data_IF_914232348457
#
_entry.id   IF_914232348457
#
_cell.length_a   1.000
_cell.length_b   1.000
_cell.length_c   1.000
_cell.angle_alpha   90.00
_cell.angle_beta   90.00
_cell.angle_gamma   90.00
#
_symmetry.space_group_name_H-M   'P 1'
#
loop_
_entity.id
_entity.type
_entity.pdbx_description
1 polymer ?
#
# COMPACT_ATOMS: atom_id res chain seq x y z
N UNK A 1 -23.41 -11.11 -5.12
CA UNK A 1 -22.91 -10.94 -6.51
C UNK A 1 -23.32 -12.45 -6.57
N UNK A 2 -23.88 -12.28 -7.80
CA UNK A 2 -24.65 -13.30 -8.51
C UNK A 2 -23.34 -13.87 -9.27
N UNK A 3 -22.86 -14.92 -8.74
CA UNK A 3 -21.91 -16.05 -10.19
C UNK A 3 -22.72 -16.51 -11.35
N UNK A 4 -22.55 -16.50 -12.20
CA UNK A 4 -22.95 -16.90 -13.61
C UNK A 4 -23.16 -18.76 -13.43
N UNK A 5 -24.48 -19.21 -13.32
CA UNK A 5 -24.42 -20.53 -13.32
C UNK A 5 -23.89 -21.26 -14.41
N UNK A 6 -22.76 -21.09 -14.90
CA UNK A 6 -22.21 -21.35 -16.07
C UNK A 6 -20.65 -21.77 -15.70
N UNK A 7 -20.63 -20.89 -14.46
CA UNK A 7 -19.02 -20.83 -13.57
C UNK A 7 -18.58 -21.76 -12.55
N UNK A 8 -17.83 -22.94 -12.94
CA UNK A 8 -17.18 -23.80 -11.79
C UNK A 8 -16.67 -22.88 -10.79
N UNK A 9 -16.99 -22.95 -9.51
CA UNK A 9 -16.27 -21.93 -8.22
C UNK A 9 -15.20 -23.25 -7.51
N UNK A 10 -14.75 -22.77 -6.83
CA UNK A 10 -13.77 -23.63 -5.73
C UNK A 10 -14.29 -22.50 -4.47
N UNK A 11 -15.13 -23.78 -3.75
CA UNK A 11 -15.54 -23.37 -2.49
C UNK A 11 -14.72 -24.64 -1.06
N UNK A 12 -14.29 -24.83 -1.08
CA UNK A 12 -12.84 -25.81 -0.29
C UNK A 12 -12.02 -26.06 -0.41
N UNK A 13 -10.84 -25.92 0.52
CA UNK A 13 -9.23 -25.71 0.27
C UNK A 13 -9.07 -27.21 -0.23
N UNK A 14 -9.52 -28.37 -0.12
CA UNK A 14 -9.47 -29.66 -0.76
C UNK A 14 -9.38 -29.33 -2.45
N UNK A 15 -10.49 -28.66 -3.02
CA UNK A 15 -10.55 -28.57 -3.95
C UNK A 15 -9.66 -27.29 -4.94
N UNK A 16 -9.44 -26.83 -3.93
CA UNK A 16 -8.08 -25.77 -4.21
C UNK A 16 -6.63 -25.99 -4.48
N UNK A 17 -6.68 -27.26 -3.78
CA UNK A 17 -5.09 -27.86 -3.65
C UNK A 17 -5.01 -28.59 -4.93
N UNK A 18 -6.37 -29.50 -5.58
CA UNK A 18 -6.31 -30.06 -6.45
C UNK A 18 -5.73 -29.29 -7.43
N UNK A 19 -6.38 -28.06 -7.61
CA UNK A 19 -6.13 -27.38 -8.81
C UNK A 19 -4.60 -26.96 -8.85
N UNK A 20 -4.00 -26.11 -7.67
CA UNK A 20 -2.89 -25.43 -7.53
C UNK A 20 -1.65 -26.13 -6.74
N UNK A 21 -2.31 -27.50 -5.98
CA UNK A 21 -0.81 -28.20 -5.42
C UNK A 21 -0.72 -27.67 -4.31
N UNK A 22 0.20 -27.87 -3.10
CA UNK A 22 0.52 -27.93 -1.92
C UNK A 22 1.59 -26.90 -2.61
N UNK A 23 1.63 -25.83 -1.61
CA UNK A 23 2.74 -25.03 -1.07
C UNK A 23 4.08 -26.02 -0.78
N UNK A 24 5.29 -25.39 -1.87
CA UNK A 24 6.60 -25.75 -1.55
C UNK A 24 7.17 -25.57 -0.33
N UNK A 25 7.72 -26.95 0.60
CA UNK A 25 8.19 -26.42 2.06
C UNK A 25 9.03 -25.39 1.88
N UNK A 26 9.98 -24.48 1.41
CA UNK A 26 11.14 -23.51 1.44
C UNK A 26 9.93 -22.63 1.31
N UNK A 27 9.18 -22.55 1.03
CA UNK A 27 7.82 -21.45 0.77
C UNK A 27 6.70 -21.36 1.98
N UNK A 28 6.30 -22.03 2.69
CA UNK A 28 5.48 -22.58 3.86
C UNK A 28 6.65 -22.09 5.25
N UNK A 29 7.52 -22.04 5.04
CA UNK A 29 8.96 -21.77 6.18
C UNK A 29 9.33 -20.67 6.70
N UNK A 30 8.90 -19.48 5.10
CA UNK A 30 10.05 -18.23 5.49
C UNK A 30 9.30 -17.30 6.03
N UNK A 31 8.23 -17.91 7.11
CA UNK A 31 7.80 -16.14 7.54
C UNK A 31 8.31 -16.73 9.00
N UNK A 32 8.28 -14.91 9.32
CA UNK A 32 9.07 -15.30 10.83
C UNK A 32 8.03 -13.56 11.31
N UNK A 33 8.47 -13.68 12.46
CA UNK A 33 8.05 -12.41 13.11
C UNK A 33 8.33 -10.88 13.72
N UNK A 34 9.59 -10.83 13.63
CA UNK A 34 10.75 -10.18 13.88
C UNK A 34 11.09 -10.00 12.68
N UNK A 35 11.75 -8.23 12.71
CA UNK A 35 12.65 -7.38 11.85
C UNK A 35 14.02 -8.14 11.45
N UNK A 36 14.49 -8.56 10.63
CA UNK A 36 16.47 -8.84 10.46
C UNK A 36 16.63 -7.35 9.98
N UNK A 37 18.07 -7.37 9.65
CA UNK A 37 18.42 -6.32 9.29
C UNK A 37 18.43 -5.68 8.24
N UNK A 38 18.54 -6.71 7.09
CA UNK A 38 17.97 -6.65 5.52
C UNK A 38 16.51 -6.12 5.81
N UNK A 39 15.73 -6.61 6.68
CA UNK A 39 14.31 -6.20 6.66
C UNK A 39 14.29 -4.83 6.69
N UNK A 40 15.03 -4.46 7.47
CA UNK A 40 15.08 -2.98 7.50
C UNK A 40 15.97 -1.83 6.79
N UNK A 41 16.98 -2.52 6.20
CA UNK A 41 17.45 -1.96 4.89
C UNK A 41 16.48 -2.01 3.78
N UNK A 42 15.41 -3.15 3.94
CA UNK A 42 14.63 -2.82 2.68
C UNK A 42 13.76 -1.76 2.96
N UNK A 43 12.75 -1.56 4.14
CA UNK A 43 11.83 -0.80 4.85
C UNK A 43 12.81 0.79 4.74
N UNK A 44 13.57 0.94 4.62
CA UNK A 44 14.53 2.44 4.99
C UNK A 44 15.15 2.49 3.23
N UNK A 45 14.80 1.50 2.62
CA UNK A 45 14.81 1.78 0.76
C UNK A 45 13.77 1.99 0.24
N UNK A 46 12.52 1.60 0.83
CA UNK A 46 10.69 1.57 0.36
C UNK A 46 10.30 2.98 0.39
N UNK A 47 10.30 3.70 -0.55
CA UNK A 47 9.35 4.90 -0.72
C UNK A 47 7.78 4.66 -0.63
N UNK A 48 7.67 3.53 -1.22
CA UNK A 48 5.96 3.72 -1.30
C UNK A 48 5.58 2.08 -0.63
N UNK A 49 3.95 2.15 -0.27
CA UNK A 49 4.02 0.70 0.04
C UNK A 49 2.09 0.83 0.25
N UNK A 50 1.69 -0.64 -0.10
CA UNK A 50 0.36 -0.81 -0.20
C UNK A 50 -0.22 -1.49 1.36
N UNK A 51 -1.29 -0.88 1.71
CA UNK A 51 -1.76 -1.21 3.25
C UNK A 51 -2.97 -2.08 2.63
N UNK A 52 -3.49 -2.86 2.87
CA UNK A 52 -4.56 -3.43 2.89
C UNK A 52 -5.51 -3.72 4.12
N UNK A 53 -6.57 -3.66 4.48
CA UNK A 53 -7.54 -3.49 5.53
C UNK A 53 -8.75 -3.46 5.41
N UNK A 54 -9.74 -3.81 6.21
CA UNK A 54 -10.92 -5.28 6.14
C UNK A 54 -11.72 -4.02 7.32
N UNK A 55 -12.94 -4.04 6.86
CA UNK A 55 -13.72 -3.69 7.63
C UNK A 55 -15.35 -3.97 7.74
N UNK A 56 -16.17 -3.62 8.62
CA UNK A 56 -17.53 -4.23 7.77
C UNK A 56 -18.45 -3.65 6.70
N UNK A 57 -17.47 -2.90 6.15
CA UNK A 57 -18.20 -2.88 4.68
C UNK A 57 -17.27 -3.00 3.64
N UNK A 58 -16.33 -3.80 4.01
CA UNK A 58 -15.60 -4.75 2.94
C UNK A 58 -13.95 -4.32 3.28
N UNK A 59 -13.21 -4.98 2.29
CA UNK A 59 -11.83 -4.58 2.19
C UNK A 59 -11.52 -2.85 1.59
N UNK A 60 -10.57 -2.78 1.65
CA UNK A 60 -9.83 -1.32 1.10
C UNK A 60 -8.30 -1.36 0.87
N UNK A 61 -8.05 -1.05 0.20
CA UNK A 61 -6.34 -1.22 -0.21
C UNK A 61 -5.75 0.54 -0.47
N UNK A 62 -5.26 0.86 0.34
CA UNK A 62 -4.34 2.31 -0.27
C UNK A 62 -3.17 2.64 -0.11
N UNK A 63 -2.77 3.39 -1.18
CA UNK A 63 -1.18 3.36 -0.87
C UNK A 63 -1.05 4.65 -0.01
N UNK A 64 0.20 4.34 0.54
CA UNK A 64 1.46 5.48 1.34
C UNK A 64 2.52 5.47 0.71
N UNK A 65 2.92 6.45 0.54
CA UNK A 65 4.58 7.21 -0.28
C UNK A 65 4.98 8.13 0.70
N UNK A 66 6.29 8.24 1.21
CA UNK A 66 7.24 9.10 1.52
C UNK A 66 8.85 9.01 0.66
N UNK A 67 10.03 10.08 1.06
CA UNK A 67 10.98 9.51 0.23
C UNK A 67 11.57 8.63 0.96
N UNK A 68 12.46 7.56 0.87
CA UNK A 68 13.11 6.65 0.91
C UNK A 68 13.68 7.09 2.11
N UNK A 69 13.44 6.09 3.14
CA UNK A 69 14.04 6.44 4.49
C UNK A 69 13.02 7.47 5.58
N UNK A 70 11.87 7.73 4.98
CA UNK A 70 11.00 8.70 5.84
C UNK A 70 9.44 7.37 5.37
N UNK A 71 9.28 6.82 4.79
CA UNK A 71 8.40 6.17 4.87
C UNK A 71 7.58 5.41 6.27
N UNK A 72 8.71 4.68 6.69
CA UNK A 72 8.66 4.16 8.10
C UNK A 72 9.30 4.14 8.85
N UNK A 73 9.24 4.67 9.85
CA UNK A 73 9.55 4.47 11.03
C UNK A 73 9.82 3.10 12.19
N UNK A 74 11.41 2.67 12.04
CA UNK A 74 10.58 1.28 12.90
C UNK A 74 11.47 1.59 14.37
N UNK A 75 10.24 1.18 15.24
CA UNK A 75 10.29 1.25 16.73
C UNK A 75 11.18 0.08 17.74
N UNK A 76 10.79 -1.09 16.80
CA UNK A 76 11.83 -2.11 17.46
C UNK A 76 11.41 -3.34 16.64
N UNK A 77 11.93 -4.38 17.04
CA UNK A 77 12.39 -5.33 16.03
C UNK A 77 10.93 -6.21 15.40
N UNK A 78 9.77 -5.60 16.05
CA UNK A 78 8.74 -6.34 15.93
C UNK A 78 7.51 -5.61 15.37
N UNK A 79 7.94 -3.76 15.54
CA UNK A 79 6.83 -2.70 15.37
C UNK A 79 7.50 -1.67 14.77
N UNK A 80 6.52 -1.41 13.47
CA UNK A 80 6.81 -0.51 12.33
C UNK A 80 5.92 1.10 12.60
N UNK A 81 6.09 1.98 12.24
CA UNK A 81 4.86 2.85 12.47
C UNK A 81 4.91 3.80 11.08
N UNK A 82 4.02 4.11 10.39
CA UNK A 82 3.93 4.98 9.12
C UNK A 82 3.02 6.00 9.48
N UNK A 83 3.63 7.03 9.07
CA UNK A 83 2.81 8.89 9.05
C UNK A 83 1.39 8.26 8.71
N UNK A 84 1.17 9.16 8.71
CA UNK A 84 0.22 9.45 7.95
C UNK A 84 -0.08 10.94 7.57
N UNK A 85 0.22 11.50 5.94
CA UNK A 85 -0.14 12.84 5.48
C UNK A 85 -1.42 12.92 4.96
N UNK A 86 -1.23 14.58 4.76
CA UNK A 86 -2.22 15.31 4.14
C UNK A 86 -2.76 14.55 2.70
N UNK A 87 -3.99 14.62 2.98
CA UNK A 87 -4.91 14.13 1.79
C UNK A 87 -6.52 14.28 1.83
N UNK A 88 -7.10 13.54 0.90
CA UNK A 88 -8.37 13.55 0.43
C UNK A 88 -9.67 13.52 1.55
N UNK A 89 -8.89 13.06 2.94
CA UNK A 89 -9.36 12.91 4.12
C UNK A 89 -10.49 11.89 4.22
N UNK A 90 -10.81 10.47 2.86
CA UNK A 90 -11.59 9.64 3.05
C UNK A 90 -11.76 8.63 3.82
N UNK A 91 -10.32 8.51 4.58
CA UNK A 91 -10.07 7.79 5.70
C UNK A 91 -10.78 6.15 5.93
N UNK A 92 -10.86 5.27 5.07
CA UNK A 92 -11.36 4.70 5.31
C UNK A 92 -10.88 3.16 5.72
N UNK A 93 -9.17 3.12 4.97
CA UNK A 93 -8.53 2.14 6.15
C UNK A 93 -8.16 2.74 7.33
N UNK A 94 -8.42 3.76 7.48
CA UNK A 94 -8.26 3.97 9.12
C UNK A 94 -9.77 4.22 9.77
N UNK A 95 -10.65 3.88 9.04
CA UNK A 95 -11.83 3.21 9.38
C UNK A 95 -12.47 1.67 9.84
N UNK A 96 -11.50 1.15 8.94
CA UNK A 96 -11.08 -0.47 9.11
C UNK A 96 -10.61 -0.78 10.43
N UNK A 97 -9.37 0.06 10.02
CA UNK A 97 -8.33 -0.72 11.56
C UNK A 97 -9.39 -0.23 12.79
N UNK A 98 -9.97 1.04 13.01
CA UNK A 98 -10.86 1.09 14.17
C UNK A 98 -11.97 -0.20 15.02
N UNK A 99 -12.09 -0.57 13.49
CA UNK A 99 -13.29 -1.98 13.77
C UNK A 99 -12.18 -2.73 13.31
N UNK A 100 -11.79 -3.15 12.82
CA UNK A 100 -10.70 -4.85 12.60
C UNK A 100 -9.42 -4.22 12.35
N UNK A 101 -8.66 -4.60 13.14
CA UNK A 101 -7.05 -4.22 13.06
C UNK A 101 -5.96 -4.94 12.48
N UNK A 102 -6.67 -5.94 12.02
CA UNK A 102 -5.76 -6.84 10.79
C UNK A 102 -5.48 -5.63 9.84
N UNK A 103 -4.16 -6.19 9.18
CA UNK A 103 -3.47 -5.28 7.88
C UNK A 103 -2.94 -6.27 7.14
N UNK A 104 -2.09 -5.99 6.02
CA UNK A 104 -1.76 -6.48 4.76
C UNK A 104 -0.93 -5.11 4.73
N UNK A 105 0.50 -5.26 4.54
CA UNK A 105 1.33 -4.32 3.52
C UNK A 105 2.25 -4.88 2.55
N UNK A 106 2.87 -4.49 1.58
CA UNK A 106 3.28 -4.78 0.68
C UNK A 106 3.92 -3.35 0.35
N UNK A 107 5.65 -3.27 0.28
CA UNK A 107 6.92 -2.75 0.61
C UNK A 107 7.15 -3.01 -0.87
N UNK A 108 7.20 -1.72 -1.86
CA UNK A 108 8.13 -1.73 -3.25
C UNK A 108 9.20 -1.10 -2.57
N UNK A 109 10.22 -1.50 -3.55
CA UNK A 109 11.63 -0.54 -4.36
C UNK A 109 11.13 -0.04 -6.13
N UNK A 110 11.57 1.01 -6.14
CA UNK A 110 11.05 1.31 -7.23
C UNK A 110 12.54 0.69 -8.37
N UNK A 111 12.14 -0.63 -9.24
CA UNK A 111 13.23 -1.13 -10.31
C UNK A 111 13.85 -2.09 -9.88
N UNK A 112 13.42 -2.69 -8.13
CA UNK A 112 12.84 -4.43 -7.94
C UNK A 112 11.84 -5.07 -7.90
N UNK A 113 11.68 -6.26 -8.57
CA UNK A 113 11.00 -7.00 -9.10
C UNK A 113 10.22 -7.67 -7.28
N UNK A 114 10.90 -7.84 -6.21
CA UNK A 114 10.72 -8.70 -5.44
C UNK A 114 9.75 -7.50 -4.51
N UNK A 115 9.07 -8.61 -3.31
CA UNK A 115 8.21 -6.88 -2.40
C UNK A 115 8.86 -7.40 -1.04
N UNK A 116 9.08 -6.52 -0.16
CA UNK A 116 8.87 -7.06 1.35
C UNK A 116 7.24 -6.80 1.81
N UNK A 117 6.66 -7.99 2.95
CA UNK A 117 5.41 -7.86 2.84
C UNK A 117 5.44 -8.26 4.24
N UNK A 118 4.55 -7.60 5.03
CA UNK A 118 4.06 -7.46 6.41
C UNK A 118 2.69 -7.58 6.66
N UNK A 119 2.32 -8.68 7.53
CA UNK A 119 1.07 -9.00 7.98
C UNK A 119 1.15 -8.86 9.51
N UNK A 120 0.11 -8.01 10.00
CA UNK A 120 0.04 -7.42 11.39
C UNK A 120 -1.17 -6.95 11.93
N UNK A 121 -1.22 -6.27 13.14
CA UNK A 121 -1.84 -5.69 13.89
C UNK A 121 -1.68 -4.08 14.09
N UNK A 122 -3.03 -3.40 13.36
CA UNK A 122 -2.55 -2.05 13.65
C UNK A 122 -3.43 -1.38 14.46
N UNK A 123 -2.43 -0.06 15.05
CA UNK A 123 -3.26 0.76 15.93
C UNK A 123 -3.12 2.46 14.94
N UNK A 124 -4.55 3.25 15.35
CA UNK A 124 -4.27 4.48 15.26
C UNK A 124 -3.39 5.04 16.28
N UNK A 125 -2.35 5.78 16.45
CA UNK A 125 -1.71 6.43 17.26
C UNK A 125 -1.54 8.03 16.80
N UNK A 126 -2.29 8.84 18.03
CA UNK A 126 -1.76 10.52 17.75
C UNK A 126 -0.89 11.57 18.47
N UNK A 127 -0.38 10.54 19.29
CA UNK A 127 1.03 10.85 19.86
C UNK A 127 1.83 10.26 20.33
N UNK A 128 3.21 9.97 20.22
CA UNK A 128 4.27 9.44 21.10
C UNK A 128 5.82 9.81 20.72
N UNK A 129 6.24 9.50 21.32
CA UNK A 129 7.84 9.86 21.61
C UNK A 129 8.57 10.23 19.82
N UNK A 130 8.52 8.89 19.00
CA UNK A 130 8.59 8.88 17.79
C UNK A 130 8.47 9.86 16.53
N UNK A 131 7.36 10.67 17.06
CA UNK A 131 6.61 11.72 16.05
C UNK A 131 7.51 12.61 15.18
N UNK A 132 8.25 13.09 16.00
CA UNK A 132 9.65 14.24 15.82
C UNK A 132 10.33 13.12 14.70
N UNK A 133 10.75 12.25 14.81
CA UNK A 133 11.57 11.59 13.95
C UNK A 133 11.05 11.12 12.51
N UNK A 134 9.93 11.48 12.64
CA UNK A 134 8.77 10.98 11.34
C UNK A 134 8.11 12.58 10.31
N UNK A 135 8.95 13.84 11.00
CA UNK A 135 8.95 14.80 10.52
C UNK A 135 9.79 15.19 9.06
N UNK A 136 8.73 14.99 8.24
CA UNK A 136 9.11 15.05 6.75
C UNK A 136 8.74 16.50 6.05
N UNK A 137 9.66 17.20 5.40
CA UNK A 137 9.89 18.84 5.44
C UNK A 137 9.77 19.59 5.55
N UNK A 138 9.65 19.60 7.16
CA UNK A 138 9.08 20.12 8.34
C UNK A 138 8.14 20.22 8.87
N UNK A 139 7.04 18.86 8.50
CA UNK A 139 5.75 18.50 8.76
C UNK A 139 5.44 17.47 9.54
N UNK A 140 5.23 17.72 10.70
CA UNK A 140 4.71 16.44 11.62
C UNK A 140 3.73 15.91 11.77
N UNK A 141 3.51 14.48 11.57
CA UNK A 141 2.36 13.80 11.45
C UNK A 141 1.46 14.24 12.14
N UNK A 142 0.32 13.84 12.15
CA UNK A 142 -0.85 14.35 13.13
C UNK A 142 -1.69 12.59 13.59
N UNK A 143 -1.03 11.88 12.80
CA UNK A 143 -1.45 10.41 13.17
C UNK A 143 -0.40 9.78 12.80
N UNK A 144 -0.41 8.21 13.04
CA UNK A 144 0.48 6.88 12.32
C UNK A 144 0.00 6.23 12.81
N UNK A 145 -0.11 5.15 11.78
CA UNK A 145 -0.67 3.63 11.70
C UNK A 145 0.43 3.04 12.25
N UNK A 146 0.26 1.76 13.55
CA UNK A 146 1.45 1.60 14.33
C UNK A 146 1.29 0.46 13.74
N UNK A 147 1.90 -0.47 13.60
CA UNK A 147 1.82 -2.16 13.22
C UNK A 147 2.65 -3.38 14.30
N UNK A 148 2.29 -4.01 14.76
CA UNK A 148 2.76 -5.02 15.95
C UNK A 148 2.50 -6.32 14.61
N UNK A 149 3.79 -6.71 14.15
CA UNK A 149 3.87 -7.89 12.99
C UNK A 149 3.80 -9.15 13.71
N UNK A 150 2.65 -9.60 13.24
CA UNK A 150 2.17 -10.94 12.78
C UNK A 150 3.33 -12.18 12.54
N UNK A 151 3.47 -11.53 10.65
CA UNK A 151 3.96 -12.37 10.00
C UNK A 151 5.26 -11.02 8.82
N UNK A 152 6.57 -11.68 8.77
CA UNK A 152 7.27 -11.16 7.63
C UNK A 152 7.89 -12.13 6.85
N UNK A 153 7.83 -11.64 5.99
CA UNK A 153 8.53 -12.33 4.51
C UNK A 153 8.84 -11.24 3.53
N UNK A 154 9.76 -12.14 2.23
CA UNK A 154 9.98 -11.36 0.89
C UNK A 154 8.79 -12.27 -0.16
N UNK A 155 8.61 -11.87 -0.97
CA UNK A 155 8.02 -12.14 -1.86
C UNK A 155 8.45 -11.99 -3.72
N UNK A 156 8.28 -13.28 -3.99
CA UNK A 156 9.24 -13.49 -5.42
C UNK A 156 8.94 -12.60 -6.69
N UNK A 157 10.17 -12.06 -7.56
CA UNK A 157 9.71 -11.28 -8.42
C UNK A 157 8.72 -11.64 -9.85
N UNK A 158 8.31 -12.85 -9.37
CA UNK A 158 7.45 -13.34 -10.95
C UNK A 158 6.39 -12.22 -11.56
N UNK A 159 5.43 -11.47 -10.43
CA UNK A 159 4.62 -10.97 -10.78
C UNK A 159 4.67 -9.77 -11.93
N UNK A 160 6.15 -9.06 -11.28
CA UNK A 160 7.01 -7.74 -11.93
C UNK A 160 7.31 -8.27 -12.90
N UNK A 161 7.76 -9.46 -13.29
CA UNK A 161 8.26 -9.98 -14.36
C UNK A 161 7.28 -9.79 -15.63
N UNK A 162 6.52 -10.89 -15.18
CA UNK A 162 5.53 -11.07 -16.11
C UNK A 162 4.67 -9.48 -16.35
N UNK A 163 4.42 -8.59 -15.82
CA UNK A 163 3.59 -7.34 -16.24
C UNK A 163 4.81 -6.31 -16.73
N UNK A 164 6.06 -7.27 -16.83
CA UNK A 164 7.06 -5.94 -17.37
C UNK A 164 7.13 -4.46 -16.49
N UNK A 165 6.47 -4.23 -15.31
CA UNK A 165 6.00 -3.07 -14.68
C UNK A 165 7.53 -1.91 -14.39
N UNK A 166 9.02 -2.59 -14.27
CA UNK A 166 9.84 -1.63 -14.52
C UNK A 166 10.65 -1.65 -15.43
N UNK A 167 9.91 -2.36 -16.91
CA UNK A 167 10.50 -1.90 -18.03
C UNK A 167 9.59 -0.20 -18.64
N UNK A 168 10.34 0.92 -18.63
CA UNK A 168 9.95 2.02 -19.32
C UNK A 168 9.74 1.97 -20.22
N UNK A 169 10.30 0.91 -21.53
CA UNK A 169 10.03 1.13 -22.89
C UNK A 169 8.45 0.76 -22.67
N UNK A 170 8.36 -0.04 -22.40
CA UNK A 170 6.76 -0.64 -21.96
C UNK A 170 5.31 0.46 -21.89
N UNK A 171 6.44 1.80 -21.61
CA UNK A 171 4.61 2.22 -20.63
C UNK A 171 4.60 3.37 -21.40
N UNK A 172 3.26 3.30 -21.48
CA UNK A 172 2.07 4.15 -22.12
C UNK A 172 1.08 4.81 -21.94
N UNK A 173 1.18 5.57 -20.42
CA UNK A 173 0.51 6.07 -19.75
C UNK A 173 -0.79 6.99 -20.61
N UNK A 174 -0.45 8.07 -21.07
CA UNK A 174 -1.46 8.67 -22.25
C UNK A 174 -1.94 8.16 -23.24
N UNK A 175 -1.02 6.86 -23.77
CA UNK A 175 -1.94 6.17 -24.99
C UNK A 175 -3.13 5.71 -24.78
N UNK A 176 -3.24 5.06 -23.01
CA UNK A 176 -4.11 3.78 -22.93
C UNK A 176 -5.39 4.45 -22.01
N UNK A 177 -5.26 5.15 -21.34
CA UNK A 177 -5.86 5.87 -20.28
C UNK A 177 -6.16 7.76 -20.20
N UNK A 178 -6.79 8.29 -20.56
CA UNK A 178 -7.14 9.78 -20.56
C UNK A 178 -6.29 10.04 -19.16
N UNK A 179 -5.76 11.25 -19.57
CA UNK A 179 -5.28 11.91 -18.48
C UNK A 179 -5.78 12.08 -17.40
N UNK A 180 -5.25 12.50 -16.42
CA UNK A 180 -6.15 12.49 -14.78
C UNK A 180 -7.23 13.97 -14.92
N UNK A 181 -7.38 14.77 -15.23
CA UNK A 181 -8.37 15.74 -15.50
C UNK A 181 -9.80 14.90 -15.87
N UNK A 182 -9.46 14.83 -17.37
CA UNK A 182 -10.74 13.73 -17.99
C UNK A 182 -11.13 12.67 -16.92
N UNK A 183 -10.61 12.08 -16.43
CA UNK A 183 -10.94 11.12 -15.36
C UNK A 183 -11.65 11.83 -14.18
N UNK A 184 -11.07 13.03 -13.79
CA UNK A 184 -11.92 13.44 -12.68
C UNK A 184 -13.12 14.04 -13.05
N UNK A 185 -13.01 14.58 -14.57
CA UNK A 185 -14.26 14.93 -14.95
C UNK A 185 -15.48 14.50 -14.99
N UNK A 186 -15.38 13.01 -15.74
CA UNK A 186 -16.07 11.82 -15.69
C UNK A 186 -16.61 11.30 -14.70
N UNK A 187 -15.87 11.18 -13.50
CA UNK A 187 -15.71 10.49 -12.28
C UNK A 187 -16.23 10.90 -11.00
N UNK A 188 -15.56 12.28 -10.94
CA UNK A 188 -15.75 12.39 -9.50
C UNK A 188 -16.11 14.21 -9.23
N UNK A 189 -15.73 15.17 -10.46
CA UNK A 189 -16.49 16.67 -10.89
C UNK A 189 -16.91 17.05 -12.04
N UNK A 190 -17.86 16.30 -12.27
CA UNK A 190 -18.93 16.74 -13.53
C UNK A 190 -18.67 18.03 -14.08
N UNK A 191 -19.14 18.98 -13.01
CA UNK A 191 -19.38 20.31 -13.43
C UNK A 191 -17.92 21.23 -13.63
N UNK A 192 -17.35 20.95 -13.35
CA UNK A 192 -15.45 21.12 -13.18
C UNK A 192 -15.51 21.08 -15.13
N UNK A 193 -14.68 22.38 -15.58
CA UNK A 193 -14.19 22.75 -16.43
C UNK A 193 -12.77 21.62 -16.81
N UNK A 194 -12.22 21.21 -17.79
CA UNK A 194 -11.21 20.58 -18.47
C UNK A 194 -10.00 21.41 -18.07
N UNK A 195 -9.60 22.50 -18.47
CA UNK A 195 -8.90 23.46 -17.78
C UNK A 195 -8.79 23.74 -16.49
N UNK A 196 -10.09 23.89 -15.55
CA UNK A 196 -9.82 24.11 -14.15
C UNK A 196 -9.08 22.79 -14.05
N UNK A 197 -9.50 21.57 -13.95
CA UNK A 197 -8.96 19.99 -13.92
C UNK A 197 -6.93 20.40 -14.00
N UNK A 198 -7.53 20.53 -15.13
CA UNK A 198 -5.98 20.31 -15.28
C UNK A 198 -4.80 21.43 -15.33
N UNK A 199 -5.41 22.55 -14.45
CA UNK A 199 -4.32 22.93 -13.69
C UNK A 199 -4.24 23.24 -12.10
N UNK A 200 -5.48 22.42 -11.76
CA UNK A 200 -5.81 21.93 -10.43
C UNK A 200 -4.67 20.49 -10.30
N UNK A 201 -4.83 19.63 -11.45
CA UNK A 201 -3.28 18.63 -11.54
C UNK A 201 -2.23 18.46 -11.97
N UNK A 202 -1.90 20.02 -12.18
CA UNK A 202 -0.81 20.06 -12.44
C UNK A 202 0.36 20.26 -11.96
N UNK A 203 1.47 19.47 -12.11
CA UNK A 203 2.18 18.57 -11.14
C UNK A 203 2.78 19.79 -9.71
N UNK A 204 3.17 21.23 -10.35
CA UNK A 204 3.87 22.12 -9.68
C UNK A 204 2.63 22.66 -8.44
N UNK A 205 1.44 22.53 -8.82
CA UNK A 205 -0.21 22.87 -8.16
C UNK A 205 -0.22 21.65 -7.55
N UNK A 206 0.02 20.92 -7.73
CA UNK A 206 -0.70 19.46 -7.05
C UNK A 206 0.36 19.12 -5.91
N UNK A 207 1.45 19.30 -6.13
CA UNK A 207 2.80 18.70 -5.28
C UNK A 207 2.64 20.02 -3.68
N UNK A 208 2.25 20.97 -3.97
CA UNK A 208 2.00 21.95 -3.08
C UNK A 208 1.72 21.42 -1.52
N UNK A 209 0.32 20.77 -1.63
CA UNK A 209 -0.53 20.10 -0.81
C UNK A 209 0.05 18.78 0.03
N UNK A 210 1.15 18.58 -0.44
CA UNK A 210 1.42 16.97 -0.05
C UNK A 210 1.99 16.95 1.57
N UNK A 211 2.01 17.83 2.00
CA UNK A 211 2.26 18.35 3.04
C UNK A 211 2.21 19.70 4.07
N UNK A 212 1.17 20.07 3.49
CA UNK A 212 0.23 21.37 3.84
C UNK A 212 -0.97 20.82 5.23
#
# INVERSE_FOLDING_TARGET
MTVSDTWTTIDDLDALVEVIGMPLPRTASKERQALLTIDRAWLAASPFCVIATTGPDGGDASPKGDPAGQLVHVIDDTTIAIAERPGNRRADGYRNILSDPRVGLIFLIPGRGDTLRINGRAHLVREAPFFDDMVVKGHRPLLAIVVEIDQIFHHCSKAFLRSQLWDASTWDPEGQVPRRAVIAQLCERPDDSIETLDAYYDAPNYSRGLYA
#
